data_IF_935016902736
#
_entry.id   IF_935016902736
#
_cell.length_a   1.000
_cell.length_b   1.000
_cell.length_c   1.000
_cell.angle_alpha   90.00
_cell.angle_beta   90.00
_cell.angle_gamma   90.00
#
_symmetry.space_group_name_H-M   'P 1'
#
loop_
_entity.id
_entity.type
_entity.pdbx_description
1 polymer ?
#
# COMPACT_ATOMS: atom_id res chain seq x y z
N UNK A 1 -4.86 9.29 -16.83
CA UNK A 1 -3.96 8.81 -17.07
C UNK A 1 -4.20 7.22 -17.40
N UNK A 2 -3.90 6.59 -16.58
CA UNK A 2 -3.57 5.01 -16.41
C UNK A 2 -5.26 4.20 -16.44
N UNK A 3 -6.36 5.14 -16.14
CA UNK A 3 -7.69 4.12 -15.98
C UNK A 3 -8.37 4.86 -17.04
N UNK A 4 -8.68 3.58 -17.65
CA UNK A 4 -9.46 4.02 -19.39
C UNK A 4 -10.61 3.00 -19.19
N UNK A 5 -12.09 3.61 -20.05
CA UNK A 5 -12.64 2.56 -20.45
C UNK A 5 -12.34 0.81 -20.76
N UNK A 6 -11.83 1.01 -22.06
CA UNK A 6 -11.38 0.08 -22.79
C UNK A 6 -10.33 -1.21 -21.93
N UNK A 7 -9.24 -0.77 -20.66
CA UNK A 7 -9.01 -1.28 -20.25
C UNK A 7 -9.86 -1.98 -18.87
N UNK A 8 -10.95 -1.29 -18.49
CA UNK A 8 -11.56 -1.87 -17.36
C UNK A 8 -12.43 -2.81 -18.19
N UNK A 9 -12.88 -2.50 -18.86
CA UNK A 9 -13.63 -3.89 -20.12
C UNK A 9 -12.89 -4.53 -20.58
N UNK A 10 -12.05 -4.75 -20.61
CA UNK A 10 -10.71 -5.96 -21.25
C UNK A 10 -10.42 -6.29 -19.49
N UNK A 11 -10.43 -6.03 -18.49
CA UNK A 11 -10.10 -6.70 -16.89
C UNK A 11 -11.06 -7.16 -16.62
N UNK A 12 -12.44 -6.78 -16.57
CA UNK A 12 -13.34 -7.25 -15.54
C UNK A 12 -13.93 -8.30 -16.23
N UNK A 13 -14.26 -9.08 -17.67
CA UNK A 13 -14.49 -10.42 -17.79
C UNK A 13 -13.21 -11.55 -17.83
N UNK A 14 -11.92 -10.65 -17.71
CA UNK A 14 -10.74 -11.98 -17.26
C UNK A 14 -10.36 -12.30 -15.48
N UNK A 15 -11.86 -11.84 -14.40
CA UNK A 15 -11.70 -12.25 -13.07
C UNK A 15 -10.99 -11.08 -12.52
N UNK A 16 -10.76 -9.92 -12.91
CA UNK A 16 -10.30 -8.41 -12.18
C UNK A 16 -11.68 -7.94 -11.39
N UNK A 17 -11.64 -8.44 -10.05
CA UNK A 17 -12.11 -7.70 -9.58
C UNK A 17 -12.68 -6.81 -8.33
N UNK A 18 -11.21 -6.53 -7.98
CA UNK A 18 -11.01 -5.50 -7.14
C UNK A 18 -9.92 -4.54 -7.95
N UNK A 19 -10.36 -2.92 -7.55
CA UNK A 19 -9.21 -2.13 -8.09
C UNK A 19 -8.70 -0.97 -7.15
N UNK A 20 -8.02 -0.72 -7.56
CA UNK A 20 -7.50 0.77 -6.12
C UNK A 20 -7.25 2.16 -7.43
N UNK A 21 -7.93 2.85 -6.66
CA UNK A 21 -7.57 4.26 -7.29
C UNK A 21 -8.01 5.66 -6.20
N UNK A 22 -6.45 6.08 -5.96
CA UNK A 22 -6.25 6.64 -4.79
C UNK A 22 -6.07 8.13 -5.49
N UNK A 23 -6.49 8.84 -5.03
CA UNK A 23 -6.00 10.32 -4.65
C UNK A 23 -4.94 10.61 -4.15
N UNK A 24 -4.59 10.15 -3.14
CA UNK A 24 -3.38 10.30 -2.08
C UNK A 24 -4.59 11.63 -1.09
N UNK A 25 -4.79 12.74 -1.71
CA UNK A 25 -5.89 13.97 -1.03
C UNK A 25 -6.64 14.51 -2.49
N UNK A 26 -7.85 14.70 -2.02
CA UNK A 26 -8.47 15.60 -2.94
C UNK A 26 -8.44 17.28 -3.21
N UNK A 27 -7.06 17.99 -2.51
CA UNK A 27 -6.87 19.02 -2.68
C UNK A 27 -6.18 19.53 -3.92
N UNK A 28 -6.59 19.85 -4.63
CA UNK A 28 -5.54 20.35 -6.27
C UNK A 28 -3.81 20.92 -5.82
N UNK A 29 -4.03 21.90 -5.06
CA UNK A 29 -3.26 22.83 -4.48
C UNK A 29 -2.13 21.70 -3.35
N UNK A 30 -2.28 20.87 -2.83
CA UNK A 30 -1.65 20.06 -1.85
C UNK A 30 -1.23 18.68 -2.95
N UNK A 31 -1.58 18.17 -4.23
CA UNK A 31 -1.61 17.53 -5.24
C UNK A 31 -0.10 18.24 -5.92
N UNK A 32 -0.41 19.09 -6.68
CA UNK A 32 0.41 20.33 -7.10
C UNK A 32 2.13 20.51 -5.55
N UNK A 33 1.86 20.66 -5.19
CA UNK A 33 2.71 20.51 -4.21
C UNK A 33 3.53 19.23 -3.85
N UNK A 34 3.02 18.26 -3.86
CA UNK A 34 4.02 16.96 -3.77
C UNK A 34 3.94 16.51 -5.09
N UNK A 35 4.11 17.50 -6.49
CA UNK A 35 4.38 16.75 -7.51
C UNK A 35 3.22 16.06 -8.30
N UNK A 36 2.49 15.66 -7.62
CA UNK A 36 1.05 14.81 -8.26
C UNK A 36 0.64 15.60 -9.71
N UNK A 37 1.05 14.28 -10.86
CA UNK A 37 0.40 15.10 -12.07
C UNK A 37 -1.21 15.29 -12.74
N UNK A 38 -2.34 14.32 -11.68
CA UNK A 38 -3.18 14.12 -11.76
C UNK A 38 -4.19 15.34 -10.60
N UNK A 39 -5.41 15.76 -11.57
CA UNK A 39 -6.30 16.34 -10.52
C UNK A 39 -7.04 15.74 -9.93
N UNK A 40 -8.04 16.18 -8.58
CA UNK A 40 -8.83 15.51 -8.39
C UNK A 40 -9.90 15.23 -8.72
N UNK A 41 -10.81 15.84 -9.53
CA UNK A 41 -11.59 16.02 -11.04
C UNK A 41 -11.02 14.33 -11.54
N UNK A 42 -10.12 14.43 -12.22
CA UNK A 42 -9.44 13.08 -12.83
C UNK A 42 -9.82 11.80 -12.18
N UNK A 43 -9.57 12.12 -10.76
CA UNK A 43 -9.66 10.87 -9.55
C UNK A 43 -11.10 10.50 -9.35
N UNK A 44 -11.54 11.32 -9.40
CA UNK A 44 -13.71 11.38 -9.57
C UNK A 44 -14.32 10.60 -10.54
N UNK A 45 -13.66 11.35 -11.72
CA UNK A 45 -13.73 10.68 -13.26
C UNK A 45 -13.34 9.19 -13.12
N UNK A 46 -12.37 8.49 -12.65
CA UNK A 46 -11.98 7.25 -13.05
C UNK A 46 -12.99 6.67 -11.86
N UNK A 47 -13.34 6.57 -10.24
CA UNK A 47 -13.95 6.31 -10.11
C UNK A 47 -15.33 5.93 -10.45
N UNK A 48 -15.66 7.15 -11.01
CA UNK A 48 -17.31 6.80 -11.64
C UNK A 48 -17.36 6.17 -12.66
N UNK A 49 -16.26 6.20 -13.51
CA UNK A 49 -16.19 5.38 -14.73
C UNK A 49 -15.53 4.00 -14.29
N UNK A 50 -15.02 3.27 -13.14
CA UNK A 50 -15.00 2.21 -12.62
C UNK A 50 -16.49 1.83 -12.17
N UNK A 51 -16.94 2.17 -11.48
CA UNK A 51 -18.28 2.44 -11.16
C UNK A 51 -19.65 1.90 -12.10
N UNK A 52 -19.54 2.55 -13.47
CA UNK A 52 -19.88 2.52 -14.67
C UNK A 52 -19.79 1.17 -15.09
N UNK A 53 -18.15 0.48 -14.97
CA UNK A 53 -17.71 -0.39 -15.34
C UNK A 53 -17.94 -2.17 -14.68
N UNK A 54 -19.08 -1.76 -13.78
CA UNK A 54 -19.64 -2.62 -13.10
C UNK A 54 -18.53 -3.31 -11.85
N UNK A 55 -17.44 -2.27 -11.33
CA UNK A 55 -16.71 -2.51 -10.44
C UNK A 55 -16.98 -1.80 -8.84
N UNK A 56 -17.45 -2.93 -8.23
CA UNK A 56 -17.73 -3.22 -6.57
C UNK A 56 -17.33 -3.16 -5.74
N UNK A 57 -15.73 -3.32 -5.90
CA UNK A 57 -15.01 -3.41 -4.99
C UNK A 57 -13.41 -2.40 -5.52
N UNK A 58 -13.48 -1.10 -4.87
CA UNK A 58 -12.98 -0.16 -5.30
C UNK A 58 -12.06 0.48 -3.90
N UNK A 59 -10.96 0.40 -3.86
CA UNK A 59 -9.74 0.97 -2.68
C UNK A 59 -9.92 2.10 -3.10
N UNK A 60 -9.48 3.14 -2.13
CA UNK A 60 -8.56 4.56 -2.24
C UNK A 60 -8.02 4.74 -0.67
N UNK A 61 -6.48 5.27 -1.34
CA UNK A 61 -5.41 5.76 -0.51
C UNK A 61 -5.52 7.16 -0.03
N UNK A 62 -5.42 7.11 0.97
CA UNK A 62 -5.56 8.58 1.65
C UNK A 62 -4.02 9.04 2.04
N UNK A 63 -3.47 10.03 2.19
CA UNK A 63 -1.96 9.77 2.82
C UNK A 63 -2.29 11.88 3.41
N UNK A 64 -2.03 10.91 5.12
CA UNK A 64 -2.20 12.28 6.36
C UNK A 64 -0.98 13.09 6.26
N UNK A 65 -0.75 14.36 6.55
CA UNK A 65 0.03 14.91 6.93
C UNK A 65 1.15 15.28 5.66
N UNK A 66 0.42 15.86 4.68
CA UNK A 66 1.18 15.50 3.64
C UNK A 66 1.46 17.55 3.19
N UNK A 67 2.28 18.23 3.10
CA UNK A 67 2.82 19.93 2.95
C UNK A 67 1.61 20.28 2.48
N UNK A 68 1.95 20.94 3.03
CA UNK A 68 0.39 22.25 2.93
C UNK A 68 -0.91 21.97 3.43
N UNK A 69 -1.17 20.52 3.68
CA UNK A 69 -2.61 20.05 3.82
C UNK A 69 -3.08 20.48 5.69
N UNK A 70 -4.06 20.67 5.82
CA UNK A 70 -4.75 21.37 7.11
C UNK A 70 -5.60 20.52 7.27
N UNK A 71 -5.72 20.36 8.46
CA UNK A 71 -7.20 19.91 9.06
C UNK A 71 -8.78 19.77 8.54
N UNK A 72 -8.78 20.77 8.32
CA UNK A 72 -9.89 21.28 7.64
C UNK A 72 -9.82 20.71 5.52
N UNK A 73 -8.68 20.98 5.00
CA UNK A 73 -8.47 20.05 3.81
C UNK A 73 -8.13 18.73 4.33
N UNK A 74 -7.79 18.23 5.00
CA UNK A 74 -8.16 16.64 4.75
C UNK A 74 -9.39 16.16 5.70
N UNK A 75 -10.20 16.96 6.15
CA UNK A 75 -11.54 16.80 6.41
C UNK A 75 -12.32 16.60 5.27
N UNK A 76 -12.36 18.15 4.30
CA UNK A 76 -12.97 17.73 3.07
C UNK A 76 -12.67 16.59 2.42
N UNK A 77 -11.56 16.48 2.74
CA UNK A 77 -11.17 15.62 1.22
C UNK A 77 -11.76 13.85 1.54
N UNK A 78 -12.30 13.64 3.18
CA UNK A 78 -12.50 12.20 3.26
C UNK A 78 -13.89 11.94 3.52
N UNK A 79 -14.57 13.63 3.60
CA UNK A 79 -15.89 13.55 3.71
C UNK A 79 -16.42 13.43 2.03
N UNK A 80 -15.68 13.84 1.47
CA UNK A 80 -15.76 13.47 -0.09
C UNK A 80 -15.42 12.36 -0.83
N UNK A 81 -14.47 11.69 -0.18
CA UNK A 81 -14.27 10.34 -0.44
C UNK A 81 -15.55 9.52 0.16
N UNK A 82 -15.94 9.64 1.40
CA UNK A 82 -16.87 8.79 1.86
C UNK A 82 -17.85 9.03 0.87
N UNK A 83 -18.40 9.88 0.54
CA UNK A 83 -19.60 10.32 -0.51
C UNK A 83 -19.03 9.54 -2.21
N UNK A 84 -18.44 9.02 -2.26
CA UNK A 84 -17.81 8.29 -3.43
C UNK A 84 -18.52 6.53 -2.83
N UNK A 85 -18.79 6.25 -1.65
CA UNK A 85 -18.90 5.69 -0.49
C UNK A 85 -17.57 3.80 -1.52
N UNK A 86 -16.42 4.06 -1.27
CA UNK A 86 -15.57 3.04 -1.99
C UNK A 86 -15.77 1.65 -1.07
N UNK A 87 -15.30 0.23 -1.13
CA UNK A 87 -15.77 -0.81 -0.31
C UNK A 87 -14.05 -0.73 0.33
N UNK A 88 -13.17 -0.01 0.57
CA UNK A 88 -11.91 0.05 1.34
C UNK A 88 -11.18 1.49 0.84
N UNK A 89 -10.86 1.93 2.39
CA UNK A 89 -10.02 3.22 2.18
C UNK A 89 -8.98 2.80 3.18
N UNK A 90 -7.37 3.16 2.80
CA UNK A 90 -5.97 2.88 2.97
C UNK A 90 -5.86 4.31 3.51
N UNK A 91 -5.83 4.18 4.90
CA UNK A 91 -5.33 5.62 5.70
C UNK A 91 -3.53 5.57 5.95
N UNK A 92 -2.79 6.45 5.18
CA UNK A 92 -1.35 5.95 4.98
C UNK A 92 -0.91 7.86 6.14
N UNK A 93 0.29 7.66 6.39
CA UNK A 93 0.86 8.61 7.46
C UNK A 93 2.31 8.82 6.58
N UNK A 94 2.38 10.16 6.42
CA UNK A 94 3.81 10.79 5.38
C UNK A 94 4.88 10.31 6.23
N UNK A 95 5.79 9.68 5.59
CA UNK A 95 7.02 9.19 6.05
C UNK A 95 7.79 9.93 5.31
N UNK A 96 8.83 10.87 6.30
CA UNK A 96 9.56 12.02 6.03
C UNK A 96 10.72 11.30 5.28
N UNK A 97 11.16 10.60 4.21
CA UNK A 97 12.31 10.57 3.39
C UNK A 97 13.33 11.24 3.87
N UNK A 98 14.16 10.83 4.52
CA UNK A 98 15.66 11.73 5.12
C UNK A 98 16.08 12.70 3.53
N UNK A 99 15.26 12.86 2.44
CA UNK A 99 15.98 13.55 1.61
C UNK A 99 15.38 15.10 0.65
N UNK A 100 15.85 15.95 1.76
CA UNK A 100 15.79 17.34 1.11
C UNK A 100 15.82 18.27 2.91
N UNK A 101 17.00 18.09 2.92
CA UNK A 101 17.69 19.33 4.07
C UNK A 101 16.79 19.16 5.37
N UNK A 102 17.78 19.78 6.54
CA UNK A 102 17.15 19.55 7.41
C UNK A 102 17.73 18.51 8.87
N UNK A 103 19.08 18.04 8.61
CA UNK A 103 19.60 17.85 9.80
C UNK A 103 20.13 18.84 10.87
N UNK A 104 19.68 19.56 11.53
CA UNK A 104 20.51 20.46 12.29
C UNK A 104 19.33 21.12 12.62
N UNK A 105 18.51 20.83 13.57
CA UNK A 105 17.83 21.36 14.81
C UNK A 105 16.85 20.61 15.85
N UNK A 106 16.84 20.37 16.58
CA UNK A 106 15.37 20.47 17.57
C UNK A 106 14.90 21.23 17.37
N UNK A 107 13.88 21.60 16.24
CA UNK A 107 13.16 23.17 15.77
C UNK A 107 11.93 22.57 16.31
N UNK A 108 11.35 23.30 17.29
CA UNK A 108 9.62 23.44 17.02
C UNK A 108 8.77 22.72 15.86
N UNK A 109 9.45 23.45 14.38
CA UNK A 109 8.12 22.93 13.46
C UNK A 109 7.82 21.02 13.42
N UNK A 110 8.59 20.05 13.93
CA UNK A 110 8.98 18.89 14.02
C UNK A 110 7.30 18.08 15.26
N UNK A 111 7.09 19.31 16.13
CA UNK A 111 6.00 18.70 17.02
C UNK A 111 4.56 19.52 16.38
N UNK A 112 4.62 20.72 15.93
CA UNK A 112 3.63 20.91 15.28
C UNK A 112 2.67 20.09 14.13
N UNK A 113 3.78 19.46 13.27
CA UNK A 113 3.54 18.51 12.38
C UNK A 113 2.99 17.38 12.92
N UNK A 114 3.34 16.74 13.59
CA UNK A 114 3.49 15.58 14.44
C UNK A 114 1.94 15.71 15.06
N UNK A 115 1.15 17.16 15.73
CA UNK A 115 0.15 17.02 16.65
C UNK A 115 -0.88 17.35 15.72
N UNK A 116 -0.60 17.91 14.43
CA UNK A 116 -2.10 17.98 13.47
C UNK A 116 -1.93 16.74 12.83
N UNK A 117 -1.07 16.11 12.40
CA UNK A 117 -1.42 14.59 11.67
C UNK A 117 -2.09 13.72 12.57
N UNK A 118 -1.49 13.90 14.30
CA UNK A 118 -2.63 13.08 15.10
C UNK A 118 -3.86 13.80 15.23
N UNK A 119 -4.38 15.07 15.05
CA UNK A 119 -5.56 15.47 15.11
C UNK A 119 -6.12 14.76 13.72
N UNK A 120 -5.85 14.72 12.91
CA UNK A 120 -6.17 14.35 11.12
C UNK A 120 -6.68 13.02 11.10
N UNK A 121 -5.25 12.23 12.37
CA UNK A 121 -5.83 10.69 12.17
C UNK A 121 -6.98 10.57 13.09
N UNK A 122 -7.06 10.69 14.59
CA UNK A 122 -8.04 10.67 15.10
C UNK A 122 -9.04 11.04 14.72
N UNK A 123 -9.61 11.87 13.96
CA UNK A 123 -10.76 12.37 13.53
C UNK A 123 -10.95 11.59 12.22
N UNK A 124 -10.06 11.01 11.50
CA UNK A 124 -10.25 10.63 10.31
C UNK A 124 -10.73 8.81 10.06
N UNK A 125 -10.50 8.50 12.02
CA UNK A 125 -10.65 6.78 12.14
C UNK A 125 -12.13 7.26 13.13
N UNK A 126 -12.65 8.17 13.65
CA UNK A 126 -13.67 7.91 14.32
C UNK A 126 -14.83 7.86 12.98
N UNK A 127 -14.42 9.40 11.90
CA UNK A 127 -15.74 9.46 10.84
C UNK A 127 -15.53 7.68 10.36
N UNK A 128 -14.39 7.17 9.58
CA UNK A 128 -14.49 5.81 8.89
C UNK A 128 -15.29 4.99 10.22
N UNK A 129 -15.06 4.82 11.13
CA UNK A 129 -16.08 3.55 12.26
C UNK A 129 -17.44 4.24 12.35
N UNK A 130 -17.41 5.39 11.90
CA UNK A 130 -19.05 6.40 12.30
C UNK A 130 -19.62 5.42 10.88
N UNK A 131 -19.15 5.42 9.36
CA UNK A 131 -19.93 5.20 8.40
C UNK A 131 -19.26 3.98 7.99
N UNK A 132 -19.26 2.81 8.86
CA UNK A 132 -18.87 1.69 8.84
C UNK A 132 -18.06 0.75 8.20
N UNK A 133 -16.72 1.52 8.70
CA UNK A 133 -15.47 0.76 7.85
C UNK A 133 -15.29 0.38 9.10
N UNK A 134 -14.51 -0.80 9.28
CA UNK A 134 -13.45 -1.13 10.18
C UNK A 134 -12.08 -1.62 9.81
N UNK A 135 -11.40 -1.04 10.76
CA UNK A 135 -9.39 -1.31 10.05
C UNK A 135 -9.78 -2.72 10.37
N UNK A 136 -9.13 -3.48 9.04
CA UNK A 136 -8.97 -5.45 9.15
C UNK A 136 -7.41 -5.27 9.12
N UNK A 137 -6.28 -4.31 9.12
CA UNK A 137 -4.82 -4.35 8.49
C UNK A 137 -4.40 -3.26 9.21
N UNK A 138 -2.77 -3.22 10.33
CA UNK A 138 -1.77 -2.40 9.95
C UNK A 138 -0.50 -2.72 9.77
N UNK A 139 0.22 -1.63 9.41
CA UNK A 139 1.66 -1.67 9.28
C UNK A 139 2.15 -0.41 9.37
N UNK A 140 3.54 -0.60 9.79
CA UNK A 140 4.24 0.71 9.97
C UNK A 140 5.26 0.72 9.11
N UNK A 141 5.24 1.63 8.18
CA UNK A 141 7.04 1.86 7.58
C UNK A 141 8.12 2.29 8.47
N UNK A 142 9.29 2.10 7.66
CA UNK A 142 10.58 2.18 8.04
C UNK A 142 10.61 4.05 8.03
N UNK A 143 10.88 4.53 9.06
CA UNK A 143 11.22 5.78 9.08
C UNK A 143 9.31 6.89 9.00
N UNK A 144 9.02 6.54 9.24
CA UNK A 144 7.57 7.25 9.79
C UNK A 144 7.94 9.09 10.33
N UNK A 145 6.81 9.82 9.89
CA UNK A 145 6.91 10.93 11.17
C UNK A 145 6.01 10.01 12.43
N UNK A 146 6.82 10.71 13.71
CA UNK A 146 6.03 10.04 14.65
C UNK A 146 6.80 8.37 14.78
N UNK A 147 5.41 8.14 16.10
CA UNK A 147 4.68 6.61 16.13
C UNK A 147 3.59 6.33 15.40
N UNK A 148 3.41 6.80 14.20
CA UNK A 148 2.32 6.69 13.64
C UNK A 148 2.42 5.45 12.81
N UNK A 149 1.14 4.91 12.45
CA UNK A 149 0.92 3.74 11.68
C UNK A 149 0.29 4.23 10.59
N UNK A 150 0.25 3.06 8.95
CA UNK A 150 -0.86 3.28 8.18
C UNK A 150 -2.12 2.00 8.41
N UNK A 151 -3.17 2.43 8.29
CA UNK A 151 -4.43 1.78 8.27
C UNK A 151 -5.16 1.88 7.11
N UNK A 152 -5.68 -0.03 7.13
CA UNK A 152 -6.65 -0.33 5.81
C UNK A 152 -7.94 -0.33 7.05
N UNK A 153 -8.86 0.37 6.30
CA UNK A 153 -10.19 0.30 6.14
C UNK A 153 -11.15 -0.45 5.57
N UNK A 154 -12.24 -1.25 5.72
CA UNK A 154 -12.77 -1.77 4.74
C UNK A 154 -14.34 -1.95 5.52
N UNK A 155 -15.23 -2.07 4.61
CA UNK A 155 -16.74 -2.46 4.57
C UNK A 155 -16.74 -4.13 5.00
N UNK A 156 -17.52 -4.75 5.55
CA UNK A 156 -17.47 -6.24 6.28
C UNK A 156 -17.18 -6.57 4.59
N UNK A 157 -16.54 -7.95 4.70
CA UNK A 157 -16.53 -8.39 3.72
C UNK A 157 -15.66 -8.27 2.30
N UNK A 158 -15.07 -7.12 2.48
CA UNK A 158 -13.94 -5.91 1.60
C UNK A 158 -13.03 -5.83 1.98
N UNK A 159 -12.60 -6.76 3.13
CA UNK A 159 -10.71 -6.70 3.52
C UNK A 159 -9.93 -7.09 2.54
N UNK A 160 -8.82 -6.62 2.07
CA UNK A 160 -8.11 -6.97 1.20
C UNK A 160 -7.38 -8.13 1.80
N UNK A 161 -7.54 -9.59 1.87
CA UNK A 161 -6.87 -10.46 1.77
C UNK A 161 -5.75 -10.59 1.87
N UNK A 162 -5.05 -10.13 0.34
CA UNK A 162 -3.50 -9.89 -0.15
C UNK A 162 -3.14 -8.62 0.65
N UNK A 163 -3.55 -7.74 0.86
CA UNK A 163 -2.47 -6.70 2.22
C UNK A 163 -2.10 -7.00 3.14
N UNK A 164 -3.01 -7.97 3.61
CA UNK A 164 -2.82 -9.09 4.97
C UNK A 164 -1.82 -10.16 4.65
N UNK A 165 -1.90 -10.95 3.57
CA UNK A 165 -0.93 -11.74 3.27
C UNK A 165 0.51 -11.41 3.25
N UNK A 166 0.85 -10.08 2.40
CA UNK A 166 1.98 -9.09 1.80
C UNK A 166 2.67 -9.26 3.49
N UNK A 167 1.94 -8.27 4.52
CA UNK A 167 2.26 -7.94 5.61
C UNK A 167 2.69 -8.95 6.41
N UNK A 168 1.29 -10.36 6.31
CA UNK A 168 1.96 -11.10 7.66
C UNK A 168 3.11 -12.17 7.23
N UNK A 169 3.68 -12.06 8.37
CA UNK A 169 4.61 -13.48 8.28
C UNK A 169 4.31 -14.74 7.78
N UNK A 170 3.23 -15.24 7.82
CA UNK A 170 2.94 -16.64 8.04
C UNK A 170 2.78 -17.48 6.12
N UNK A 171 2.67 -16.58 5.45
CA UNK A 171 2.50 -17.35 3.89
C UNK A 171 3.88 -17.17 3.66
N UNK A 172 4.23 -18.01 2.77
CA UNK A 172 5.08 -17.87 1.27
C UNK A 172 4.53 -17.14 -0.02
N UNK A 173 5.41 -16.04 -0.58
CA UNK A 173 4.42 -15.01 -1.15
C UNK A 173 5.56 -15.33 -2.73
N UNK A 174 5.29 -15.88 -3.65
CA UNK A 174 5.64 -15.71 -4.81
C UNK A 174 5.73 -14.60 -5.92
N UNK A 175 7.04 -14.18 -6.07
CA UNK A 175 7.17 -13.02 -6.85
C UNK A 175 7.40 -12.53 -8.45
N UNK A 176 6.66 -12.19 -9.20
CA UNK A 176 7.36 -12.13 -10.46
C UNK A 176 7.59 -10.60 -10.83
N UNK A 177 8.20 -9.97 -11.70
CA UNK A 177 9.04 -9.07 -11.88
C UNK A 177 9.64 -8.15 -11.53
N UNK A 178 10.15 -6.96 -12.19
CA UNK A 178 11.47 -6.66 -11.69
C UNK A 178 11.42 -5.92 -10.24
N UNK A 179 12.46 -5.55 -9.19
CA UNK A 179 12.14 -4.96 -8.02
C UNK A 179 11.00 -6.11 -6.94
N UNK A 180 10.61 -7.04 -7.51
CA UNK A 180 10.05 -7.89 -6.90
C UNK A 180 10.75 -8.71 -5.81
N UNK A 181 10.10 -9.44 -4.39
CA UNK A 181 10.69 -10.59 -3.55
C UNK A 181 9.60 -11.45 -3.51
N UNK A 182 10.38 -12.85 -3.64
CA UNK A 182 10.28 -13.66 -3.10
C UNK A 182 10.43 -13.70 -1.69
N UNK A 183 8.99 -14.24 -0.84
CA UNK A 183 9.10 -14.90 0.75
C UNK A 183 8.57 -16.15 0.65
N UNK A 184 9.58 -17.20 1.64
CA UNK A 184 9.62 -18.35 1.62
C UNK A 184 9.44 -18.64 3.41
N UNK A 185 8.38 -19.14 3.48
CA UNK A 185 8.24 -19.15 5.24
C UNK A 185 8.33 -20.97 5.47
N UNK A 186 8.77 -20.90 6.17
CA UNK A 186 9.17 -22.59 7.25
C UNK A 186 7.94 -22.69 7.13
N UNK A 187 7.09 -24.26 6.91
CA UNK A 187 6.14 -25.11 7.97
C UNK A 187 6.08 -25.13 8.96
N UNK A 188 7.53 -25.73 9.91
CA UNK A 188 7.59 -26.05 11.19
C UNK A 188 8.53 -25.17 11.84
N UNK A 189 8.72 -23.83 11.59
CA UNK A 189 9.19 -22.57 12.61
C UNK A 189 8.67 -21.41 12.51
N UNK A 190 9.32 -20.47 12.66
CA UNK A 190 9.16 -18.70 12.23
C UNK A 190 9.82 -18.19 11.38
N UNK A 191 11.21 -19.32 11.05
CA UNK A 191 11.63 -18.78 9.75
C UNK A 191 11.23 -18.17 8.54
N UNK A 192 11.89 -17.40 8.02
CA UNK A 192 11.60 -16.54 6.75
C UNK A 192 12.98 -16.16 5.70
N UNK A 193 12.86 -16.71 4.51
CA UNK A 193 13.58 -16.44 3.82
C UNK A 193 13.33 -15.91 2.15
N UNK A 194 13.91 -14.94 1.97
CA UNK A 194 13.75 -13.91 0.88
C UNK A 194 14.57 -13.88 -0.20
N UNK A 195 14.36 -14.06 -1.52
CA UNK A 195 14.76 -14.19 -2.40
C UNK A 195 14.32 -12.99 -3.65
N UNK A 196 15.42 -12.13 -3.61
CA UNK A 196 15.42 -10.54 -4.75
C UNK A 196 15.49 -11.03 -6.02
N UNK A 197 14.50 -10.40 -6.70
CA UNK A 197 14.44 -9.86 -8.05
C UNK A 197 15.09 -8.90 -8.49
N UNK A 198 16.00 -8.71 -9.46
CA UNK A 198 16.78 -7.29 -9.71
C UNK A 198 15.93 -6.09 -9.90
N UNK A 199 16.32 -5.32 -9.18
CA UNK A 199 15.61 -3.77 -8.92
C UNK A 199 14.90 -3.02 -10.36
N UNK A 200 15.60 -3.41 -11.56
CA UNK A 200 15.38 -2.12 -12.17
C UNK A 200 15.58 -3.43 -13.68
N UNK A 201 14.38 -3.18 -14.42
CA UNK A 201 13.57 -3.66 -15.58
C UNK A 201 14.92 -4.05 -16.25
N UNK A 202 15.99 -3.43 -16.84
CA UNK A 202 17.13 -3.55 -17.68
C UNK A 202 17.66 -5.25 -17.27
N UNK A 203 17.93 -5.17 -15.91
CA UNK A 203 19.12 -6.06 -15.70
C UNK A 203 17.96 -7.18 -14.79
N UNK A 204 16.42 -7.24 -14.95
CA UNK A 204 15.87 -8.19 -15.27
C UNK A 204 15.45 -8.78 -16.46
N UNK A 205 15.71 -8.30 -17.43
CA UNK A 205 15.24 -9.03 -18.46
C UNK A 205 16.78 -9.15 -19.11
N UNK A 206 17.72 -8.34 -19.31
CA UNK A 206 19.26 -8.71 -19.68
C UNK A 206 19.88 -10.17 -18.88
N UNK A 207 19.53 -10.53 -17.78
CA UNK A 207 19.97 -11.40 -16.68
C UNK A 207 18.53 -12.44 -16.72
N UNK A 208 17.82 -12.62 -17.18
CA UNK A 208 16.67 -13.48 -17.10
C UNK A 208 17.43 -14.91 -16.68
N UNK A 209 18.51 -15.75 -17.22
CA UNK A 209 18.81 -16.58 -16.94
C UNK A 209 19.25 -16.76 -15.24
N UNK A 210 20.05 -15.94 -14.81
CA UNK A 210 19.84 -15.71 -13.52
C UNK A 210 19.04 -16.00 -12.45
N UNK A 211 18.06 -15.04 -13.42
CA UNK A 211 16.56 -14.78 -12.43
C UNK A 211 15.96 -16.12 -12.06
N UNK A 212 16.02 -17.15 -13.44
CA UNK A 212 15.72 -18.17 -13.10
C UNK A 212 16.72 -19.30 -12.05
N UNK A 213 17.46 -19.13 -11.98
CA UNK A 213 18.52 -19.73 -10.98
C UNK A 213 18.10 -19.26 -9.84
N UNK A 214 17.82 -17.91 -9.34
CA UNK A 214 17.57 -17.56 -8.10
C UNK A 214 16.51 -17.85 -7.76
N UNK A 215 14.97 -18.37 -8.95
CA UNK A 215 13.80 -19.00 -8.00
C UNK A 215 13.91 -20.34 -7.74
N UNK A 216 14.86 -21.19 -8.12
CA UNK A 216 15.46 -22.38 -8.22
C UNK A 216 15.62 -22.45 -6.76
N UNK A 217 15.96 -21.47 -6.11
CA UNK A 217 16.06 -21.34 -4.71
C UNK A 217 14.86 -21.79 -3.77
N UNK A 218 13.93 -21.13 -4.45
CA UNK A 218 12.73 -22.01 -3.40
C UNK A 218 12.71 -23.39 -3.18
N UNK A 219 13.18 -23.91 -4.00
CA UNK A 219 13.19 -25.79 -3.92
C UNK A 219 14.24 -26.25 -2.77
N UNK A 220 15.14 -25.63 -2.77
CA UNK A 220 16.56 -25.78 -2.21
C UNK A 220 15.96 -25.37 -0.49
N UNK A 221 15.33 -24.20 -0.59
CA UNK A 221 14.74 -23.63 0.34
C UNK A 221 13.89 -24.70 1.52
N UNK A 222 13.23 -25.19 0.82
CA UNK A 222 12.05 -25.72 1.01
C UNK A 222 12.44 -27.40 1.65
N UNK A 223 13.55 -27.82 0.84
CA UNK A 223 14.36 -29.15 1.34
C UNK A 223 15.04 -28.98 2.59
N UNK A 224 15.80 -27.64 2.83
CA UNK A 224 16.66 -27.35 4.14
C UNK A 224 16.12 -27.36 5.17
N UNK A 225 14.61 -26.81 5.19
CA UNK A 225 13.61 -26.76 6.05
C UNK A 225 13.30 -28.28 6.44
N UNK A 226 12.83 -29.24 5.28
CA UNK A 226 12.50 -30.28 5.60
C UNK A 226 13.60 -31.20 6.53
N UNK A 227 15.10 -30.86 6.05
CA UNK A 227 16.04 -31.49 6.53
C UNK A 227 16.30 -31.14 8.25
N UNK A 228 15.98 -29.70 7.78
CA UNK A 228 16.46 -29.21 10.02
C UNK A 228 15.46 -30.09 10.71
N UNK A 229 13.94 -29.90 10.61
CA UNK A 229 13.02 -30.50 11.06
C UNK A 229 13.16 -32.17 11.31
N UNK A 230 14.05 -32.77 10.36
CA UNK A 230 14.19 -34.17 10.81
C UNK A 230 15.80 -34.27 11.47
N UNK A 231 16.27 -33.07 12.09
CA UNK A 231 17.49 -33.40 12.86
C UNK A 231 18.71 -33.71 11.81
N UNK A 232 18.20 -33.51 10.56
CA UNK A 232 19.94 -33.61 9.26
C UNK A 232 20.22 -32.27 9.49
N UNK A 233 22.03 -32.20 9.49
CA UNK A 233 22.43 -30.84 9.17
C UNK A 233 22.66 -31.10 7.80
N UNK A 234 22.50 -29.66 7.21
CA UNK A 234 22.91 -28.95 5.94
C UNK A 234 24.30 -29.59 5.74
N UNK A 235 24.38 -30.26 4.39
CA UNK A 235 25.68 -30.64 3.72
C UNK A 235 26.18 -29.78 3.13
#
# INVERSE_FOLDING_TARGET
>A
DTITMDKLKAMRPRGVTRISINPQTLNDHVLETIGRRHTSAQTLEAFSLARTCGYDDINMDLIVGLPEDTLESFQRTLRQVLDLHPESITVHTLSLKRSARIFQDDSEPFSRDAALTGDMLDWGDAQLLHHGYAPYYLYRQSRMVGNLENTGWAKTGKESIYNVYIMDETHTILACGAGAVTKVRDPYSDQLKRIFNFKYPYEYISRHGEMLTRKEQVRTIYEEYRRAKQGLSSV
#
